data_IF_188304667467
#
_entry.id   IF_188304667467
#
_cell.length_a   1.000
_cell.length_b   1.000
_cell.length_c   1.000
_cell.angle_alpha   90.00
_cell.angle_beta   90.00
_cell.angle_gamma   90.00
#
_symmetry.space_group_name_H-M   'P 1'
#
loop_
_entity.id
_entity.type
_entity.pdbx_description
1 polymer ?
#
# COMPACT_ATOMS: atom_id res chain seq x y z
N UNK A 1 12.18 -35.02 3.87
CA UNK A 1 12.14 -34.94 4.82
C UNK A 1 11.38 -33.88 5.31
N UNK A 2 10.40 -34.42 6.39
CA UNK A 2 9.43 -33.64 6.82
C UNK A 2 9.39 -31.76 6.87
N UNK A 3 7.82 -31.75 7.02
CA UNK A 3 7.73 -29.96 6.84
C UNK A 3 8.26 -29.37 8.15
N UNK A 4 8.38 -29.97 9.33
CA UNK A 4 8.82 -29.34 10.90
C UNK A 4 10.20 -29.27 10.26
N UNK A 5 11.00 -30.20 9.92
CA UNK A 5 12.39 -29.78 10.16
C UNK A 5 12.48 -28.89 8.83
N UNK A 6 12.19 -28.67 7.70
CA UNK A 6 12.44 -27.73 6.51
C UNK A 6 12.43 -26.42 7.35
N UNK A 7 11.21 -26.46 7.92
CA UNK A 7 10.69 -24.97 8.34
C UNK A 7 12.10 -24.53 9.76
N UNK A 8 12.12 -25.44 10.16
CA UNK A 8 13.38 -25.44 11.46
C UNK A 8 14.67 -25.10 10.51
N UNK A 9 14.84 -25.27 10.04
CA UNK A 9 16.20 -25.22 8.96
C UNK A 9 16.33 -24.01 8.10
N UNK A 10 15.25 -23.52 7.49
CA UNK A 10 14.53 -22.01 6.94
C UNK A 10 14.96 -20.95 7.98
N UNK A 11 13.89 -21.30 9.19
CA UNK A 11 13.77 -20.20 10.08
C UNK A 11 15.60 -20.12 10.77
N UNK A 12 15.87 -21.26 11.00
CA UNK A 12 17.67 -20.99 11.58
C UNK A 12 18.67 -20.58 10.04
N UNK A 13 18.55 -20.30 9.06
CA UNK A 13 19.30 -19.83 8.65
C UNK A 13 18.67 -18.28 8.36
N UNK A 14 17.31 -17.69 8.30
CA UNK A 14 17.04 -16.59 8.49
C UNK A 14 17.12 -15.79 10.04
N UNK A 15 17.48 -16.51 10.97
CA UNK A 15 17.98 -16.18 12.52
C UNK A 15 19.17 -15.26 12.03
N UNK A 16 19.89 -16.47 11.55
CA UNK A 16 21.67 -16.22 11.49
C UNK A 16 21.56 -14.87 10.61
N UNK A 17 20.62 -14.67 9.44
CA UNK A 17 21.06 -13.32 8.84
C UNK A 17 19.95 -12.18 9.54
N UNK A 18 19.61 -12.00 10.97
CA UNK A 18 19.21 -10.93 11.51
C UNK A 18 17.79 -11.26 11.09
N UNK A 19 17.23 -11.95 10.55
CA UNK A 19 15.57 -11.62 9.95
C UNK A 19 14.76 -11.81 11.35
N UNK A 20 14.17 -10.54 11.85
CA UNK A 20 13.15 -11.06 12.84
C UNK A 20 11.89 -12.03 13.16
N UNK A 21 11.49 -12.23 11.83
CA UNK A 21 10.35 -13.06 11.44
C UNK A 21 10.88 -14.35 11.11
N UNK A 22 12.15 -14.95 11.61
CA UNK A 22 12.13 -16.18 10.95
C UNK A 22 11.47 -17.08 10.46
N UNK A 23 10.59 -17.60 11.76
CA UNK A 23 9.77 -18.46 12.28
C UNK A 23 8.86 -18.24 11.20
N UNK A 24 8.09 -17.01 11.06
CA UNK A 24 6.70 -16.91 10.58
C UNK A 24 7.01 -16.35 8.60
N UNK A 25 8.40 -16.36 8.59
CA UNK A 25 8.61 -16.07 6.84
C UNK A 25 8.88 -17.42 6.88
N UNK A 26 9.57 -18.38 7.53
CA UNK A 26 9.85 -19.65 6.85
C UNK A 26 8.77 -20.57 6.84
N UNK A 27 7.54 -20.52 6.78
CA UNK A 27 6.45 -21.31 7.56
C UNK A 27 5.53 -20.49 6.15
N UNK A 28 5.71 -19.16 5.51
CA UNK A 28 4.64 -18.24 4.69
C UNK A 28 5.78 -18.75 3.34
N UNK A 29 6.91 -19.08 3.55
CA UNK A 29 7.93 -19.56 2.22
C UNK A 29 7.27 -21.03 1.74
N UNK A 30 7.12 -21.71 2.69
CA UNK A 30 6.93 -22.81 2.35
C UNK A 30 5.69 -22.87 2.12
N UNK A 31 4.52 -22.49 3.05
CA UNK A 31 3.15 -22.31 2.20
C UNK A 31 3.04 -21.93 1.07
N UNK A 32 3.98 -21.00 -0.06
CA UNK A 32 3.83 -20.43 -0.93
C UNK A 32 4.40 -21.15 -2.15
N UNK A 33 5.34 -22.21 -1.74
CA UNK A 33 5.91 -23.17 -2.65
C UNK A 33 5.12 -24.48 -2.47
N UNK A 34 4.26 -25.37 -1.80
CA UNK A 34 3.40 -25.92 -1.56
C UNK A 34 1.95 -25.28 -1.97
N UNK A 35 1.83 -24.18 -2.27
CA UNK A 35 0.46 -23.67 -2.36
C UNK A 35 -0.88 -24.16 -1.76
N UNK A 36 -0.52 -24.34 -0.43
CA UNK A 36 -1.10 -24.60 1.05
C UNK A 36 -0.95 -23.46 1.58
N UNK A 37 -2.20 -23.22 2.63
CA UNK A 37 -2.05 -22.18 3.92
C UNK A 37 -1.69 -22.78 4.92
N UNK A 38 -0.69 -21.58 5.47
CA UNK A 38 -0.11 -22.16 6.52
C UNK A 38 -0.61 -22.71 7.65
N UNK A 39 -2.00 -23.12 7.84
CA UNK A 39 -2.78 -23.70 8.56
C UNK A 39 -2.28 -24.86 8.66
N UNK A 40 -2.55 -25.45 7.05
CA UNK A 40 -2.21 -26.45 6.82
C UNK A 40 -0.66 -26.93 6.82
N UNK A 41 0.02 -25.94 6.49
CA UNK A 41 1.79 -26.72 7.00
C UNK A 41 1.50 -26.92 8.61
N UNK A 42 1.33 -25.72 9.51
CA UNK A 42 1.29 -26.15 11.14
C UNK A 42 0.32 -27.50 11.21
N UNK A 43 -0.41 -27.88 10.84
CA UNK A 43 -1.73 -29.13 10.63
C UNK A 43 -0.83 -30.44 10.49
N UNK A 44 0.01 -30.48 9.41
CA UNK A 44 0.56 -31.32 8.90
C UNK A 44 2.16 -31.90 8.49
N UNK A 45 2.85 -31.27 10.21
CA UNK A 45 4.12 -31.21 10.33
C UNK A 45 5.20 -32.17 9.71
N UNK A 46 4.38 -33.76 9.84
CA UNK A 46 5.27 -35.07 9.97
C UNK A 46 5.01 -35.02 8.09
N UNK A 47 4.49 -34.86 7.50
CA UNK A 47 4.47 -34.77 6.13
C UNK A 47 5.73 -34.50 5.29
N UNK A 48 6.14 -35.77 4.79
CA UNK A 48 7.37 -35.57 4.10
C UNK A 48 6.95 -34.74 2.56
N UNK A 49 8.27 -33.70 2.43
CA UNK A 49 8.35 -33.51 0.81
C UNK A 49 9.29 -33.77 -0.13
N UNK A 50 8.80 -33.53 -1.67
CA UNK A 50 10.69 -33.84 -2.10
C UNK A 50 11.25 -33.00 -2.41
N UNK A 51 12.60 -33.43 -2.73
CA UNK A 51 13.73 -32.63 -3.04
C UNK A 51 13.49 -31.47 -4.01
N UNK A 52 12.42 -31.46 -5.09
CA UNK A 52 12.40 -30.15 -5.54
C UNK A 52 11.85 -28.92 -4.96
N UNK A 53 10.72 -29.44 -4.02
CA UNK A 53 10.19 -28.64 -3.20
C UNK A 53 10.99 -28.11 -1.85
N UNK A 54 11.94 -28.62 -1.84
CA UNK A 54 12.88 -28.19 -0.83
C UNK A 54 13.71 -27.71 -1.44
N UNK A 55 14.21 -27.52 -2.79
CA UNK A 55 15.19 -26.87 -3.49
C UNK A 55 14.29 -25.42 -3.33
N UNK A 56 13.18 -25.93 -4.30
CA UNK A 56 12.80 -24.07 -4.46
C UNK A 56 12.61 -23.43 -2.75
N UNK A 57 12.11 -24.04 -1.99
CA UNK A 57 12.37 -23.31 -0.55
C UNK A 57 13.37 -23.17 -0.44
N UNK A 58 14.18 -23.37 -0.17
CA UNK A 58 15.73 -23.07 0.10
C UNK A 58 16.05 -21.87 -0.56
N UNK A 59 15.60 -22.01 -2.29
CA UNK A 59 15.75 -20.40 -2.54
C UNK A 59 15.07 -19.37 -2.16
N UNK A 60 13.87 -19.39 -1.89
CA UNK A 60 13.43 -18.22 -1.29
C UNK A 60 13.84 -17.56 -0.39
N UNK A 61 14.13 -18.85 1.08
CA UNK A 61 14.88 -18.64 2.31
C UNK A 61 15.97 -17.39 1.92
N UNK A 62 17.37 -18.03 0.90
CA UNK A 62 18.33 -16.94 0.35
C UNK A 62 17.90 -15.99 -0.08
N UNK A 63 16.71 -15.70 -0.81
CA UNK A 63 16.65 -14.79 -1.44
C UNK A 63 16.00 -13.42 0.07
N UNK A 64 14.74 -14.22 1.10
CA UNK A 64 15.16 -13.76 2.60
C UNK A 64 15.65 -13.45 3.21
N UNK A 65 16.94 -14.14 3.09
CA UNK A 65 17.73 -13.69 4.02
C UNK A 65 18.51 -12.77 3.08
N UNK A 66 18.91 -11.99 2.18
CA UNK A 66 19.25 -11.17 1.54
C UNK A 66 18.39 -9.85 1.68
N UNK A 67 17.64 -9.80 2.19
CA UNK A 67 16.87 -8.78 2.83
C UNK A 67 15.73 -8.24 2.24
N UNK A 68 15.50 -9.36 0.80
CA UNK A 68 14.24 -9.55 -0.17
C UNK A 68 12.57 -9.34 1.29
N UNK A 69 12.30 -8.37 0.60
CA UNK A 69 10.47 -8.37 1.44
C UNK A 69 9.60 -9.99 1.45
N UNK A 70 9.22 -10.11 2.46
CA UNK A 70 7.97 -11.77 2.51
C UNK A 70 7.18 -11.45 1.54
N UNK A 71 6.22 -10.15 1.75
CA UNK A 71 5.52 -10.10 0.64
C UNK A 71 5.57 -10.32 -1.31
N UNK A 72 7.18 -9.67 -1.78
CA UNK A 72 7.59 -9.53 -2.82
C UNK A 72 7.79 -11.50 -2.98
N UNK A 73 8.04 -11.71 -2.39
CA UNK A 73 8.58 -13.06 -2.25
C UNK A 73 7.16 -14.47 -2.64
N UNK A 74 6.16 -14.07 -1.85
CA UNK A 74 5.02 -14.61 -1.80
C UNK A 74 4.20 -13.96 -2.52
N UNK A 75 4.54 -13.24 -3.16
CA UNK A 75 3.51 -11.93 -4.19
C UNK A 75 2.03 -11.62 -3.88
N UNK A 76 1.92 -11.18 -2.32
CA UNK A 76 1.16 -10.85 -1.74
C UNK A 76 0.94 -10.62 -0.70
N UNK A 77 -0.20 -9.24 -0.42
CA UNK A 77 0.09 -8.62 1.16
C UNK A 77 -1.32 -8.51 1.74
N UNK A 78 -1.47 -8.80 2.47
CA UNK A 78 -3.04 -8.70 3.40
C UNK A 78 -3.32 -7.33 3.78
N UNK A 79 -4.30 -6.02 3.70
CA UNK A 79 -4.05 -5.45 3.78
C UNK A 79 -6.13 -4.38 3.79
N UNK A 80 -6.59 -4.00 4.66
CA UNK A 80 -7.82 -4.51 5.18
C UNK A 80 -8.70 -5.76 5.52
N UNK A 81 -9.14 -6.00 4.85
CA UNK A 81 -10.08 -7.25 5.12
C UNK A 81 -9.73 -8.26 3.61
N UNK A 82 -8.88 -7.41 3.13
CA UNK A 82 -8.72 -8.35 1.36
C UNK A 82 -6.96 -8.64 1.07
N UNK A 83 -6.69 -9.52 0.32
CA UNK A 83 -5.19 -9.87 -0.06
C UNK A 83 -5.00 -9.29 -1.44
N UNK A 84 -4.04 -7.87 -1.54
CA UNK A 84 -3.53 -7.73 -2.82
C UNK A 84 -2.00 -8.48 -2.99
N UNK A 85 -2.18 -8.22 -4.91
CA UNK A 85 -0.69 -9.20 -5.67
C UNK A 85 -0.05 -7.98 -5.66
N UNK A 86 1.46 -7.97 -5.31
CA UNK A 86 2.13 -7.17 -4.81
C UNK A 86 3.44 -7.83 -5.54
N UNK A 87 4.42 -6.61 -5.94
CA UNK A 87 5.91 -7.03 -6.47
C UNK A 87 6.64 -5.57 -6.53
N UNK A 88 7.78 -6.02 -6.41
CA UNK A 88 8.77 -4.61 -6.29
C UNK A 88 8.86 -3.61 -7.15
N UNK A 89 7.67 -3.47 -8.35
CA UNK A 89 7.21 -2.50 -8.69
C UNK A 89 5.77 -1.18 -7.95
N UNK A 90 5.65 -2.12 -6.97
CA UNK A 90 4.39 -1.04 -6.13
C UNK A 90 5.00 -1.04 -4.46
N UNK A 91 4.83 0.30 -3.96
CA UNK A 91 4.98 0.03 -2.75
C UNK A 91 3.99 -0.96 -1.78
N UNK A 92 4.95 -1.61 -0.96
CA UNK A 92 4.01 -2.91 -0.16
C UNK A 92 2.88 -1.78 0.70
N UNK A 93 1.72 -2.51 0.66
CA UNK A 93 0.52 -1.54 1.74
C UNK A 93 0.94 -1.62 3.46
N UNK A 94 0.96 -0.55 3.74
CA UNK A 94 1.28 -0.38 5.51
C UNK A 94 0.22 -0.58 5.86
N UNK A 95 0.05 -0.81 7.45
CA UNK A 95 -1.08 -1.21 8.01
C UNK A 95 -1.66 0.52 8.74
N UNK A 96 -0.84 1.60 8.84
CA UNK A 96 -0.67 2.73 8.88
C UNK A 96 -2.39 3.28 7.75
N UNK A 97 -1.77 3.09 6.62
CA UNK A 97 -2.97 3.31 5.39
C UNK A 97 -3.93 2.96 5.47
N UNK A 98 -4.66 2.12 5.99
CA UNK A 98 -5.79 1.42 6.70
C UNK A 98 -6.76 2.59 7.53
N UNK A 99 -6.25 3.38 8.18
CA UNK A 99 -6.53 4.28 8.66
C UNK A 99 -7.56 5.51 7.60
N UNK A 100 -7.02 5.76 6.50
CA UNK A 100 -7.96 6.04 5.14
C UNK A 100 -8.92 5.98 4.88
N UNK A 101 -8.94 4.34 4.78
CA UNK A 101 -10.24 3.48 4.93
C UNK A 101 -10.96 3.78 5.80
N UNK A 102 -10.82 3.60 6.55
CA UNK A 102 -11.65 4.10 8.15
C UNK A 102 -12.17 4.85 7.84
N UNK A 103 -11.51 6.39 7.57
CA UNK A 103 -12.35 7.59 7.95
C UNK A 103 -12.62 7.78 6.43
N UNK A 104 -12.73 6.95 5.48
CA UNK A 104 -13.35 7.52 4.51
C UNK A 104 -14.69 6.32 4.40
N UNK A 105 -14.72 5.52 4.72
CA UNK A 105 -16.07 4.83 5.56
C UNK A 105 -16.91 5.55 6.51
N UNK A 106 -16.38 6.46 7.24
CA UNK A 106 -16.90 6.94 8.14
C UNK A 106 -17.67 8.53 7.66
N UNK A 107 -17.04 9.25 6.32
CA UNK A 107 -17.25 10.51 5.92
C UNK A 107 -18.85 9.71 5.13
N UNK A 108 -18.33 8.58 4.62
CA UNK A 108 -19.18 8.40 3.38
C UNK A 108 -20.41 7.39 4.08
N UNK A 109 -20.60 6.89 5.09
CA UNK A 109 -21.35 6.14 5.83
C UNK A 109 -22.87 6.37 4.94
N UNK A 110 -23.31 7.49 4.63
CA UNK A 110 -24.91 8.20 4.61
C UNK A 110 -24.87 8.42 2.94
N UNK A 111 -23.46 7.94 2.13
CA UNK A 111 -23.17 8.95 1.08
C UNK A 111 -23.66 7.41 0.43
N UNK A 112 -24.09 7.82 -1.39
CA UNK A 112 -24.10 7.07 -2.53
C UNK A 112 -23.77 7.71 -3.70
N UNK A 113 -23.42 7.10 -4.72
CA UNK A 113 -23.00 7.61 -5.89
C UNK A 113 -21.63 8.32 -5.90
N UNK A 114 -21.04 7.95 -5.18
CA UNK A 114 -19.52 8.48 -4.77
C UNK A 114 -18.50 8.33 -6.36
N UNK A 115 -18.09 9.62 -6.45
CA UNK A 115 -16.49 9.48 -7.37
C UNK A 115 -15.56 9.62 -6.82
N UNK A 116 -14.56 8.78 -6.75
CA UNK A 116 -13.21 8.62 -5.66
C UNK A 116 -12.25 8.86 -7.02
N UNK A 117 -11.09 9.89 -6.75
CA UNK A 117 -9.91 9.35 -7.55
C UNK A 117 -8.69 9.29 -6.24
N UNK A 118 -8.26 8.41 -6.74
CA UNK A 118 -6.85 8.10 -6.17
C UNK A 118 -5.64 8.53 -6.51
N UNK A 119 -4.86 9.84 -6.08
CA UNK A 119 -3.63 9.66 -7.02
C UNK A 119 -2.28 9.33 -6.01
N UNK A 120 -1.47 8.53 -6.95
CA UNK A 120 -0.21 7.56 -6.49
C UNK A 120 -1.50 6.52 -6.12
N UNK A 121 -1.83 5.69 -7.11
CA UNK A 121 -2.61 4.52 -6.80
C UNK A 121 -2.19 2.95 -6.14
N UNK A 122 -0.57 3.00 -7.20
CA UNK A 122 0.12 1.91 -6.70
C UNK A 122 -0.56 0.75 -7.07
N UNK A 123 -0.63 0.31 -5.66
CA UNK A 123 -1.27 -1.41 -5.73
C UNK A 123 -2.78 -1.68 -6.22
N UNK A 124 -3.00 -0.62 -5.97
CA UNK A 124 -4.71 -0.46 -5.71
C UNK A 124 -5.36 -0.40 -4.61
N UNK A 125 -4.54 -0.43 -3.33
CA UNK A 125 -5.16 -1.15 -1.93
C UNK A 125 -5.89 -0.08 -1.29
N UNK A 126 -5.67 1.10 -1.40
CA UNK A 126 -6.86 2.17 -0.77
C UNK A 126 -8.10 2.28 -1.64
N UNK A 127 -7.88 2.84 -2.85
CA UNK A 127 -8.88 2.81 -3.59
C UNK A 127 -10.19 1.46 -4.01
N UNK A 128 -9.41 -0.31 -3.88
CA UNK A 128 -10.05 -0.85 -4.29
C UNK A 128 -10.82 -1.18 -3.03
N UNK A 129 -9.97 -0.74 -1.89
CA UNK A 129 -10.80 -1.53 -0.83
C UNK A 129 -11.82 -0.52 -0.30
N UNK A 130 -11.95 0.13 -0.83
CA UNK A 130 -12.99 1.44 -0.54
C UNK A 130 -13.97 1.10 -1.45
N UNK A 131 -13.92 1.01 -2.60
CA UNK A 131 -14.80 0.28 -3.52
C UNK A 131 -15.58 -0.62 -3.19
N UNK A 132 -14.75 -1.20 -2.42
CA UNK A 132 -15.27 -2.67 -2.12
C UNK A 132 -16.14 -2.73 -1.43
N UNK A 133 -16.08 -1.94 0.10
CA UNK A 133 -16.83 -1.58 1.08
C UNK A 133 -18.01 -1.02 0.82
N UNK A 134 -18.02 -0.01 -0.97
CA UNK A 134 -19.03 0.95 -1.29
C UNK A 134 -19.52 0.61 -2.51
N UNK A 135 -20.49 -0.50 -2.47
CA UNK A 135 -20.77 -1.12 -3.81
C UNK A 135 -21.14 -0.20 -4.71
N UNK A 136 -21.69 0.74 -4.58
CA UNK A 136 -22.19 2.12 -5.83
C UNK A 136 -21.30 3.22 -5.65
N UNK A 137 -20.20 3.18 -5.38
CA UNK A 137 -18.97 3.65 -5.90
C UNK A 137 -18.01 4.07 -6.54
N UNK A 138 -18.06 4.61 -7.73
CA UNK A 138 -17.04 4.28 -8.83
C UNK A 138 -14.96 4.87 -8.61
N UNK A 139 -14.30 4.06 -9.23
CA UNK A 139 -12.91 4.62 -8.78
C UNK A 139 -12.30 5.03 -9.95
N UNK A 140 -11.34 6.09 -9.90
CA UNK A 140 -10.25 6.49 -10.84
C UNK A 140 -9.15 6.38 -10.34
N UNK A 141 -7.93 5.76 -10.65
CA UNK A 141 -7.01 5.48 -10.14
C UNK A 141 -5.84 6.39 -11.30
N UNK A 142 -4.57 6.95 -10.94
CA UNK A 142 -3.85 7.30 -11.46
C UNK A 142 -2.66 7.12 -11.06
N UNK A 143 -1.64 6.92 -11.33
CA UNK A 143 0.15 6.38 -11.54
C UNK A 143 0.70 6.54 -12.82
N UNK A 144 2.12 6.87 -12.10
CA UNK A 144 2.96 7.41 -13.51
C UNK A 144 3.36 6.05 -14.40
N UNK A 145 4.05 5.51 -12.83
CA UNK A 145 4.06 3.80 -13.49
C UNK A 145 3.08 2.93 -14.19
N UNK A 146 3.39 2.36 -15.39
CA UNK A 146 2.60 1.72 -16.12
C UNK A 146 2.30 0.18 -15.29
N UNK A 147 3.65 -0.43 -14.84
CA UNK A 147 3.13 -1.53 -14.14
C UNK A 147 2.74 -1.41 -12.66
N UNK A 148 2.64 -0.57 -12.06
CA UNK A 148 1.86 -0.34 -10.54
C UNK A 148 0.48 -0.53 -11.32
N UNK A 149 0.35 0.13 -12.52
CA UNK A 149 -1.35 -0.08 -12.85
C UNK A 149 -1.48 -1.11 -13.69
N UNK A 150 -1.05 -1.86 -14.13
CA UNK A 150 -1.19 -2.87 -14.38
C UNK A 150 -1.53 -4.17 -13.18
N UNK A 151 -0.75 -3.89 -12.07
CA UNK A 151 -0.76 -4.80 -10.79
C UNK A 151 -1.99 -3.96 -10.10
N UNK A 152 -2.51 -2.60 -9.98
CA UNK A 152 -4.18 -2.71 -9.84
C UNK A 152 -5.19 -3.10 -11.02
N UNK A 153 -4.80 -3.23 -11.72
CA UNK A 153 -6.18 -3.79 -12.86
C UNK A 153 -6.08 -5.34 -12.08
N UNK A 154 -4.60 -6.05 -12.26
CA UNK A 154 -4.75 -7.47 -11.45
C UNK A 154 -5.66 -7.91 -10.41
N UNK A 155 -5.75 -6.86 -9.23
CA UNK A 155 -6.48 -6.28 -7.99
C UNK A 155 -7.73 -6.23 -8.41
N UNK A 156 -7.97 -5.34 -8.98
CA UNK A 156 -9.24 -4.91 -9.31
C UNK A 156 -9.94 -6.29 -10.19
N UNK A 157 -9.87 -7.29 -10.79
CA UNK A 157 -10.18 -8.65 -10.88
C UNK A 157 -9.82 -9.15 -10.49
N UNK A 158 -9.00 -9.28 -9.79
CA UNK A 158 -9.21 -10.59 -8.20
C UNK A 158 -10.50 -10.31 -6.90
N UNK A 159 -10.61 -8.93 -6.95
CA UNK A 159 -11.43 -8.32 -6.53
C UNK A 159 -12.75 -8.48 -6.67
N UNK A 160 -13.10 -8.93 -8.35
CA UNK A 160 -14.35 -8.28 -9.02
C UNK A 160 -14.99 -7.26 -9.47
N UNK A 161 -14.30 -6.43 -9.23
CA UNK A 161 -14.70 -4.32 -9.06
C UNK A 161 -14.43 -3.97 -10.42
N UNK A 162 -13.83 -4.93 -11.26
CA UNK A 162 -12.95 -3.95 -12.91
C UNK A 162 -13.91 -3.22 -13.46
N UNK A 163 -15.42 -3.30 -13.40
CA UNK A 163 -16.28 -2.40 -13.99
C UNK A 163 -16.75 -1.45 -13.25
N UNK A 164 -15.92 -0.72 -12.25
CA UNK A 164 -16.47 0.31 -11.37
C UNK A 164 -14.96 0.91 -11.32
N UNK A 165 -14.08 0.66 -11.41
CA UNK A 165 -12.77 1.77 -11.52
C UNK A 165 -12.12 1.36 -12.92
N UNK A 166 -11.69 2.75 -13.33
CA UNK A 166 -10.78 2.99 -14.24
C UNK A 166 -8.89 3.26 -13.81
N UNK A 167 -8.47 2.90 -15.03
CA UNK A 167 -6.89 3.40 -14.22
C UNK A 167 -6.24 4.09 -15.30
N UNK A 168 -5.76 5.14 -15.09
CA UNK A 168 -4.95 5.77 -16.17
C UNK A 168 -3.53 6.55 -15.62
N UNK A 169 -2.33 6.11 -16.91
CA UNK A 169 -1.28 6.47 -16.65
C UNK A 169 -1.01 8.15 -16.81
N UNK A 170 -0.45 8.98 -15.77
CA UNK A 170 -0.06 10.11 -15.84
C UNK A 170 0.60 10.61 -14.76
N UNK A 171 1.34 11.67 -15.14
CA UNK A 171 1.74 12.05 -14.12
C UNK A 171 0.66 13.52 -13.81
N UNK A 172 1.39 13.78 -12.40
CA UNK A 172 -0.39 13.81 -11.06
C UNK A 172 -0.64 15.34 -12.12
N UNK A 173 0.76 16.45 -12.30
CA UNK A 173 0.19 17.55 -13.39
C UNK A 173 -0.07 17.38 -14.38
N UNK A 174 -0.15 16.89 -15.16
CA UNK A 174 -0.72 16.32 -16.52
C UNK A 174 -2.51 15.94 -16.58
N UNK A 175 -2.93 15.16 -15.04
CA UNK A 175 -4.39 14.61 -15.41
C UNK A 175 -4.91 16.06 -15.37
N UNK A 176 -6.49 15.73 -16.20
CA UNK A 176 -7.50 17.23 -15.66
C UNK A 176 -8.60 16.43 -16.48
N UNK A 177 -8.57 14.96 -16.37
CA UNK A 177 -10.18 14.25 -16.74
C UNK A 177 -10.68 13.88 -15.14
N UNK A 178 -12.15 14.72 -15.39
CA UNK A 178 -12.96 14.54 -13.71
C UNK A 178 -13.50 15.31 -13.30
N UNK A 179 -14.43 15.44 -12.53
CA UNK A 179 -14.55 16.13 -11.32
C UNK A 179 -14.85 15.04 -10.34
N UNK A 180 -14.51 15.04 -8.78
CA UNK A 180 -14.52 13.80 -7.46
C UNK A 180 -15.01 14.53 -6.48
N UNK A 181 -16.12 14.02 -5.65
CA UNK A 181 -16.31 13.60 -4.26
C UNK A 181 -15.57 13.22 -3.47
N UNK A 182 -14.31 12.93 -3.82
CA UNK A 182 -13.98 12.14 -3.06
C UNK A 182 -12.06 11.75 -3.54
N UNK A 183 -11.28 12.88 -3.33
CA UNK A 183 -9.87 12.75 -3.95
C UNK A 183 -8.90 11.83 -2.50
N UNK A 184 -8.40 10.96 -2.95
CA UNK A 184 -7.65 10.07 -1.66
C UNK A 184 -6.20 9.95 -1.86
N UNK A 185 -5.11 9.97 -1.33
CA UNK A 185 -3.66 9.45 -1.68
C UNK A 185 -2.94 9.20 -0.80
N UNK A 186 -2.02 8.48 -0.92
CA UNK A 186 -0.87 8.32 -0.16
C UNK A 186 0.67 8.57 -0.72
N UNK A 187 0.39 9.80 -0.64
CA UNK A 187 1.77 10.42 -1.59
C UNK A 187 3.42 9.95 -0.68
N UNK A 188 4.56 9.67 -1.77
CA UNK A 188 5.65 10.17 -1.12
C UNK A 188 5.96 11.39 -0.26
N UNK A 189 6.64 11.03 0.77
CA UNK A 189 6.57 12.14 1.95
C UNK A 189 8.00 12.04 3.08
N UNK A 190 8.72 11.32 2.13
CA UNK A 190 10.31 11.20 3.04
C UNK A 190 11.19 11.62 2.51
N UNK A 191 12.01 13.00 2.86
CA UNK A 191 12.68 13.82 2.51
C UNK A 191 14.06 12.35 1.92
N UNK A 192 14.22 13.73 0.73
CA UNK A 192 15.46 12.69 0.11
C UNK A 192 16.58 12.37 0.99
N UNK A 193 17.26 13.48 1.84
CA UNK A 193 18.52 13.30 2.57
C UNK A 193 17.99 11.54 3.27
N UNK A 194 16.94 11.64 4.07
CA UNK A 194 16.05 10.48 5.42
C UNK A 194 15.93 9.08 4.32
N UNK A 195 15.80 9.27 3.41
CA UNK A 195 15.88 7.86 2.07
C UNK A 195 17.27 7.25 2.82
N UNK A 196 18.62 6.89 2.78
CA UNK A 196 19.55 6.40 3.64
C UNK A 196 19.71 6.01 4.61
N UNK A 197 18.50 6.09 6.27
CA UNK A 197 18.04 5.64 7.10
C UNK A 197 17.03 5.06 7.10
N UNK A 198 16.06 4.67 5.91
CA UNK A 198 15.32 3.52 6.21
C UNK A 198 15.59 2.47 6.51
N UNK A 199 14.89 1.39 6.41
CA UNK A 199 15.64 -0.29 6.55
C UNK A 199 15.79 -1.02 4.94
N UNK A 200 17.32 -1.70 5.52
CA UNK A 200 17.78 -2.38 4.45
C UNK A 200 16.89 -2.74 3.13
N UNK A 201 15.73 -3.34 3.72
CA UNK A 201 14.75 -3.82 2.50
C UNK A 201 13.87 -2.92 2.07
N UNK A 202 13.64 -2.10 2.49
CA UNK A 202 12.86 -0.91 1.71
C UNK A 202 13.82 0.10 0.82
N UNK A 203 15.34 0.28 1.24
CA UNK A 203 16.15 1.00 0.25
C UNK A 203 16.51 0.13 -0.70
N UNK A 204 16.40 -0.98 -0.64
CA UNK A 204 16.75 -2.16 -1.75
C UNK A 204 15.88 -2.64 -2.83
N UNK A 205 14.54 -3.02 -2.58
CA UNK A 205 13.57 -3.53 -2.99
C UNK A 205 11.93 -2.85 -3.34
N UNK A 206 12.27 -1.59 -2.59
CA UNK A 206 10.73 -0.74 -2.96
C UNK A 206 11.02 0.25 -3.96
N UNK A 207 10.00 0.65 -4.65
CA UNK A 207 10.33 1.73 -5.83
C UNK A 207 10.71 3.39 -5.27
N UNK A 208 11.88 3.95 -5.44
CA UNK A 208 12.36 4.83 -4.43
C UNK A 208 11.12 5.90 -5.09
N UNK A 209 10.61 6.29 -6.46
CA UNK A 209 9.71 6.90 -6.52
C UNK A 209 8.13 7.24 -5.64
N UNK A 210 8.11 5.98 -4.86
CA UNK A 210 7.29 5.61 -3.74
C UNK A 210 7.19 6.60 -2.66
N UNK A 211 8.52 6.45 -2.09
CA UNK A 211 9.39 6.99 -1.06
C UNK A 211 9.48 8.57 -1.22
N UNK A 212 10.36 8.88 -1.77
CA UNK A 212 10.95 10.09 -2.10
C UNK A 212 9.50 11.28 -2.09
N UNK A 213 9.51 12.17 -1.46
CA UNK A 213 9.11 13.36 -0.61
C UNK A 213 9.58 14.70 -1.26
N UNK A 214 11.19 14.38 -2.24
CA UNK A 214 11.55 15.55 -2.40
C UNK A 214 12.57 16.03 -1.16
N UNK A 215 13.18 17.36 -1.39
CA UNK A 215 13.93 17.90 -0.47
C UNK A 215 13.17 18.51 0.89
N UNK A 216 12.35 18.63 0.43
CA UNK A 216 11.55 18.95 1.88
C UNK A 216 10.49 17.96 2.57
N UNK A 217 10.13 16.92 2.07
CA UNK A 217 9.42 15.71 2.22
C UNK A 217 7.90 16.01 1.79
N UNK A 218 7.71 17.18 1.05
CA UNK A 218 6.05 17.52 0.96
C UNK A 218 6.05 18.00 -0.27
N UNK A 219 7.03 17.82 -1.46
CA UNK A 219 7.34 18.45 -2.81
C UNK A 219 5.70 17.33 -3.51
N UNK A 220 5.35 15.88 -3.36
CA UNK A 220 4.51 15.50 -3.93
C UNK A 220 3.44 15.78 -2.88
N UNK A 221 3.46 15.80 -2.10
CA UNK A 221 2.47 16.57 -1.24
C UNK A 221 1.71 17.67 -1.61
N UNK A 222 2.37 18.91 -2.18
CA UNK A 222 1.80 19.70 -2.83
C UNK A 222 1.56 19.55 -3.82
N UNK A 223 1.76 18.85 -5.03
CA UNK A 223 1.23 18.56 -6.24
C UNK A 223 -0.42 18.07 -5.47
N UNK A 224 -0.22 16.85 -4.99
CA UNK A 224 -1.24 16.23 -4.87
C UNK A 224 -2.46 17.16 -4.54
N UNK A 225 -2.31 17.93 -3.66
CA UNK A 225 -2.81 19.21 -2.60
C UNK A 225 -3.44 20.18 -4.10
N UNK A 226 -2.55 21.17 -5.13
CA UNK A 226 -2.66 21.32 -6.18
C UNK A 226 -3.43 20.94 -7.19
N UNK A 227 -3.67 19.90 -7.62
CA UNK A 227 -4.42 18.87 -8.73
C UNK A 227 -5.46 18.75 -7.77
N UNK A 228 -5.77 18.12 -6.56
CA UNK A 228 -6.97 18.00 -5.83
C UNK A 228 -7.65 19.31 -5.95
N UNK A 229 -7.35 20.85 -5.88
CA UNK A 229 -7.93 22.11 -5.84
C UNK A 229 -8.58 22.00 -7.28
N UNK A 230 -8.01 21.47 -8.32
CA UNK A 230 -8.41 21.30 -9.40
C UNK A 230 -10.02 20.32 -9.90
N UNK A 231 -9.25 19.62 -9.41
CA UNK A 231 -10.21 18.23 -9.82
C UNK A 231 -11.89 17.93 -9.01
N UNK A 232 -11.07 18.55 -7.76
CA UNK A 232 -12.46 18.25 -6.29
C UNK A 232 -13.83 19.01 -6.80
N UNK A 233 -14.75 18.69 -6.65
CA UNK A 233 -16.06 19.46 -6.79
C UNK A 233 -15.98 20.33 -5.23
N UNK A 234 -16.94 21.80 -5.43
CA UNK A 234 -17.13 22.23 -4.21
C UNK A 234 -17.86 21.24 -2.54
N UNK A 235 -17.44 21.76 -2.23
CA UNK A 235 -17.51 20.33 -0.73
C UNK A 235 -17.08 19.10 -0.98
N UNK A 236 -16.55 18.62 -1.79
CA UNK A 236 -15.53 17.62 -1.94
C UNK A 236 -14.74 17.20 -0.87
N UNK A 237 -14.24 16.08 -0.72
CA UNK A 237 -13.21 15.79 0.89
C UNK A 237 -11.87 15.22 -0.35
N UNK A 238 -10.58 16.01 0.40
CA UNK A 238 -9.20 15.60 0.27
C UNK A 238 -8.86 14.57 1.72
N UNK A 239 -8.43 13.33 1.41
CA UNK A 239 -7.87 12.55 2.44
C UNK A 239 -6.30 12.09 2.07
N UNK A 240 -5.79 12.17 3.10
CA UNK A 240 -4.43 12.42 2.16
C UNK A 240 -3.91 11.71 4.04
N UNK A 241 -2.65 11.28 3.14
CA UNK A 241 -1.38 10.48 4.31
C UNK A 241 -0.23 11.86 4.26
N UNK A 242 -0.06 11.72 5.60
CA UNK A 242 1.69 12.30 5.72
C UNK A 242 2.40 11.81 6.57
N UNK A 243 3.32 12.32 6.58
CA UNK A 243 4.46 12.17 8.22
C UNK A 243 4.17 12.48 9.28
N UNK A 244 4.42 11.75 10.52
CA UNK A 244 4.11 12.29 11.77
C UNK A 244 4.56 14.03 12.13
N UNK A 245 5.80 14.02 11.25
CA UNK A 245 6.32 15.59 11.88
C UNK A 245 5.62 16.47 10.71
N UNK A 246 4.58 16.63 9.37
CA UNK A 246 4.82 17.48 8.51
C UNK A 246 3.00 18.41 9.13
N UNK A 247 2.21 17.55 9.97
CA UNK A 247 1.10 18.21 9.82
C UNK A 247 0.78 19.90 9.62
N UNK A 248 1.64 20.54 10.22
CA UNK A 248 2.08 22.27 10.10
C UNK A 248 1.84 22.68 8.81
N UNK A 249 2.95 22.32 8.24
CA UNK A 249 3.18 22.51 6.94
C UNK A 249 1.97 21.96 5.77
N UNK A 250 1.56 21.07 6.13
CA UNK A 250 0.59 20.38 5.36
C UNK A 250 -0.93 21.15 5.46
N UNK A 251 -1.03 21.68 6.76
CA UNK A 251 -2.04 22.68 6.59
C UNK A 251 -2.36 23.83 6.42
N UNK A 252 -0.94 24.38 6.42
CA UNK A 252 -0.48 25.66 5.94
C UNK A 252 -0.84 26.13 4.32
N UNK A 253 -0.06 24.49 3.33
CA UNK A 253 -0.13 24.59 2.57
C UNK A 253 -1.83 23.68 1.63
N UNK A 254 -2.16 23.45 2.10
CA UNK A 254 -3.93 23.35 2.13
C UNK A 254 -4.71 24.63 2.19
N UNK A 255 -4.92 25.24 3.34
CA UNK A 255 -5.11 26.72 3.71
C UNK A 255 -4.99 27.19 1.97
N UNK A 256 -4.02 27.66 1.72
CA UNK A 256 -3.42 28.38 1.09
C UNK A 256 -4.36 27.82 -0.70
N UNK A 257 -4.67 26.51 -0.60
CA UNK A 257 -5.05 26.16 -1.50
C UNK A 257 -6.69 26.49 -1.93
N UNK A 258 -7.26 27.13 -0.84
CA UNK A 258 -8.58 27.11 -0.37
C UNK A 258 -9.67 26.09 -0.02
N UNK A 259 -8.63 24.87 1.20
CA UNK A 259 -8.97 23.95 1.42
C UNK A 259 -9.22 24.35 3.09
N UNK A 260 -10.66 23.78 3.57
CA UNK A 260 -10.55 23.95 5.28
C UNK A 260 -10.50 22.44 5.97
N UNK A 261 -9.80 22.59 6.57
CA UNK A 261 -9.22 21.54 7.60
C UNK A 261 -9.88 21.05 8.21
N UNK A 262 -10.70 19.85 7.94
CA UNK A 262 -11.73 19.69 9.21
C UNK A 262 -11.12 18.28 10.47
N UNK A 263 -10.46 17.65 10.16
CA UNK A 263 -9.35 16.95 11.13
C UNK A 263 -8.56 16.27 10.87
N UNK A 264 -7.44 15.97 11.86
CA UNK A 264 -6.25 15.27 11.36
C UNK A 264 -6.08 14.03 12.51
N UNK A 265 -6.21 13.09 12.01
CA UNK A 265 -6.03 11.53 12.77
C UNK A 265 -4.86 11.14 13.29
N UNK A 266 -4.64 10.61 14.31
CA UNK A 266 -3.77 9.76 14.43
C UNK A 266 -3.44 8.40 14.21
N UNK A 267 -2.32 7.62 13.79
CA UNK A 267 -2.48 5.83 13.76
C UNK A 267 -2.45 5.08 15.27
N UNK A 268 -2.55 4.23 15.44
CA UNK A 268 -2.15 3.88 16.23
C UNK A 268 -1.27 3.54 17.42
N UNK A 269 -0.25 4.26 16.90
CA UNK A 269 1.37 4.42 17.64
C UNK A 269 1.29 5.98 17.90
N UNK A 270 0.41 6.64 17.86
CA UNK A 270 -0.02 8.07 18.33
C UNK A 270 0.24 9.44 17.30
N UNK A 271 1.12 8.70 16.24
CA UNK A 271 1.20 9.67 15.20
C UNK A 271 0.37 10.30 14.07
N UNK A 272 0.61 11.78 14.25
CA UNK A 272 -0.53 12.43 12.67
C UNK A 272 -0.24 11.32 11.70
N UNK A 273 -1.17 11.29 11.40
CA UNK A 273 -1.07 10.40 9.84
C UNK A 273 -2.27 10.80 8.86
N UNK A 274 -3.61 10.76 9.15
CA UNK A 274 -4.26 11.28 8.18
C UNK A 274 -5.08 12.52 8.36
N UNK A 275 -5.06 13.18 7.09
CA UNK A 275 -5.50 14.81 7.53
C UNK A 275 -6.66 14.26 6.57
N UNK A 276 -7.91 15.22 6.96
CA UNK A 276 -9.27 15.24 5.74
C UNK A 276 -9.34 16.84 5.90
N UNK A 277 -9.70 16.88 4.67
CA UNK A 277 -10.06 18.66 4.50
C UNK A 277 -11.01 18.68 3.11
N UNK A 278 -12.12 20.20 3.47
CA UNK A 278 -12.94 20.42 2.20
C UNK A 278 -12.46 21.23 1.49
N UNK A 279 -13.21 21.21 0.21
CA UNK A 279 -13.37 21.93 -1.00
C UNK A 279 -13.35 23.01 -0.62
N UNK A 280 -13.17 24.74 -0.15
CA UNK A 280 -14.47 25.73 -0.03
C UNK A 280 -14.99 25.69 -1.37
#
# INVERSE_FOLDING_TARGET
MNLQNIIREGSNYLKKNNIKSAELDSELLLSEVLKVSRKNIILNQDQDVSNEIFSKFKNLVILRASGKPIAYLIGTKAFWKYNFFVTEEVLIPRPDSELIIEKVLDLTKNKSKIKVLDIGVGSGCLLLSILKEKKDFYGTGIDISKKSLEISKINALKLGISNRVKFFKSDIDNFVSGKYDLIISNPPYIKSIDLKYLERDVIKFEPKIALNGGIDGVSEIRKVIDKSSELMKVNGKLVLEIAFNQKTKVKELLNKKGFYVNKIFKDYANNNRCIICTRL
#
